data_IF_341953323516
#
_entry.id   IF_341953323516
#
_cell.length_a   1.000
_cell.length_b   1.000
_cell.length_c   1.000
_cell.angle_alpha   90.00
_cell.angle_beta   90.00
_cell.angle_gamma   90.00
#
_symmetry.space_group_name_H-M   'P 1'
#
loop_
_entity.id
_entity.type
_entity.pdbx_description
1 polymer ?
#
# COMPACT_ATOMS: atom_id res chain seq x y z
N UNK A 1 -6.99 23.45 25.39
CA UNK A 1 -7.79 22.28 25.89
C UNK A 1 -6.92 21.31 26.60
N UNK A 2 -6.13 20.74 26.04
CA UNK A 2 -4.93 19.94 26.68
C UNK A 2 -4.12 20.41 27.46
N UNK A 3 -3.57 21.75 27.61
CA UNK A 3 -2.79 22.47 28.18
C UNK A 3 -3.60 23.78 29.15
N UNK A 4 -4.90 23.49 29.20
CA UNK A 4 -5.67 24.19 29.73
C UNK A 4 -5.78 25.78 28.91
N UNK A 5 -5.61 25.90 27.69
CA UNK A 5 -5.58 27.07 26.74
C UNK A 5 -7.46 27.21 26.49
N UNK A 6 -8.37 28.05 26.32
CA UNK A 6 -9.55 27.97 26.02
C UNK A 6 -9.92 28.21 24.88
N UNK A 7 -10.98 28.05 24.73
CA UNK A 7 -11.64 28.16 23.31
C UNK A 7 -11.83 29.29 22.41
N UNK A 8 -11.85 30.74 23.43
CA UNK A 8 -11.89 31.84 22.63
C UNK A 8 -10.24 32.42 22.47
N UNK A 9 -9.18 31.86 22.93
CA UNK A 9 -8.09 32.20 23.02
C UNK A 9 -7.82 31.30 21.19
N UNK A 10 -8.25 29.98 20.83
CA UNK A 10 -7.66 29.08 20.24
C UNK A 10 -8.42 29.58 18.69
N UNK A 11 -9.54 30.61 19.18
CA UNK A 11 -10.17 30.96 18.39
C UNK A 11 -9.69 32.02 17.57
N UNK A 12 -9.03 33.03 18.57
CA UNK A 12 -8.61 34.74 18.81
C UNK A 12 -7.43 34.11 17.33
N UNK A 13 -6.40 33.13 17.75
CA UNK A 13 -5.55 32.50 17.48
C UNK A 13 -5.39 31.87 15.46
N UNK A 14 -6.15 31.20 15.38
CA UNK A 14 -6.64 30.28 14.33
C UNK A 14 -7.92 30.90 13.64
N UNK A 15 -8.66 31.61 13.89
CA UNK A 15 -9.44 32.03 13.25
C UNK A 15 -10.69 30.77 13.07
N UNK A 16 -10.30 29.55 13.54
CA UNK A 16 -11.48 28.24 13.31
C UNK A 16 -12.93 28.40 14.35
N UNK A 17 -14.19 28.29 13.47
CA UNK A 17 -15.27 29.00 13.97
C UNK A 17 -15.31 28.08 15.60
N UNK A 18 -15.70 28.71 15.91
CA UNK A 18 -16.00 28.23 17.99
C UNK A 18 -16.64 27.07 17.85
N UNK A 19 -17.58 26.88 17.05
CA UNK A 19 -18.67 25.35 17.13
C UNK A 19 -17.25 24.04 16.93
N UNK A 20 -16.47 24.27 15.75
CA UNK A 20 -15.68 23.34 15.73
C UNK A 20 -14.33 23.22 17.27
N UNK A 21 -14.02 24.58 17.46
CA UNK A 21 -13.39 24.05 18.29
C UNK A 21 -14.00 23.47 19.82
N UNK A 22 -15.37 23.64 20.21
CA UNK A 22 -16.49 23.58 21.25
C UNK A 22 -16.27 21.66 20.58
N UNK A 23 -16.57 21.32 19.40
CA UNK A 23 -16.54 19.83 19.05
C UNK A 23 -15.25 19.17 19.41
N UNK A 24 -13.84 19.83 18.81
CA UNK A 24 -12.52 19.21 19.52
C UNK A 24 -12.63 19.27 21.14
N UNK A 25 -13.16 20.30 21.65
CA UNK A 25 -13.33 19.88 23.58
C UNK A 25 -13.33 18.64 23.80
N UNK A 26 -14.80 18.40 23.55
CA UNK A 26 -15.38 16.94 23.80
C UNK A 26 -14.69 16.00 23.52
N UNK A 27 -13.77 15.68 22.55
CA UNK A 27 -12.76 14.91 21.98
C UNK A 27 -11.52 15.03 22.90
N UNK A 28 -11.23 15.88 23.64
CA UNK A 28 -10.33 15.88 24.34
C UNK A 28 -10.74 15.90 25.85
N UNK A 29 -11.68 16.38 25.78
CA UNK A 29 -12.62 15.54 27.57
C UNK A 29 -12.51 14.31 27.43
N UNK A 30 -13.54 13.44 26.48
CA UNK A 30 -13.04 11.89 26.41
C UNK A 30 -11.95 11.36 25.95
N UNK A 31 -10.77 11.91 26.09
CA UNK A 31 -9.54 11.05 26.16
C UNK A 31 -9.48 11.45 27.85
N UNK A 32 -8.81 12.69 28.32
CA UNK A 32 -8.67 12.74 29.75
C UNK A 32 -10.27 11.74 30.44
N UNK A 33 -11.01 11.59 30.11
CA UNK A 33 -12.29 10.85 30.50
C UNK A 33 -11.38 8.83 30.25
N UNK A 34 -10.63 8.95 29.24
CA UNK A 34 -10.07 7.49 29.16
C UNK A 34 -8.57 7.14 30.22
N UNK A 35 -7.86 8.22 29.99
CA UNK A 35 -6.41 8.11 30.61
C UNK A 35 -7.07 8.38 31.89
N UNK A 36 -8.38 8.65 32.86
CA UNK A 36 -8.78 8.70 33.92
C UNK A 36 -8.25 6.98 34.62
N UNK A 37 -8.74 6.08 33.64
CA UNK A 37 -9.35 4.85 34.12
C UNK A 37 -8.69 3.80 33.29
N UNK A 38 -8.45 2.73 34.05
CA UNK A 38 -8.05 1.17 32.99
C UNK A 38 -9.18 0.82 32.38
N UNK A 39 -8.73 -0.39 31.34
CA UNK A 39 -9.81 -0.77 30.18
C UNK A 39 -10.70 -1.27 30.87
N UNK A 40 -10.64 -2.43 32.11
CA UNK A 40 -11.63 -3.09 32.59
C UNK A 40 -12.41 -2.30 33.73
N UNK A 41 -11.99 -0.93 34.07
CA UNK A 41 -13.27 -0.12 34.44
C UNK A 41 -14.48 0.68 33.24
N UNK A 42 -14.16 0.34 32.16
CA UNK A 42 -14.94 1.12 31.31
C UNK A 42 -16.15 0.02 30.68
N UNK A 43 -17.46 0.74 31.07
CA UNK A 43 -18.37 0.48 30.84
C UNK A 43 -19.01 0.31 29.47
N UNK A 44 -19.98 -0.52 29.29
CA UNK A 44 -20.70 -0.92 27.79
C UNK A 44 -20.65 1.20 27.49
N UNK A 45 -21.58 1.46 28.33
CA UNK A 45 -22.37 2.94 27.70
C UNK A 45 -21.11 3.95 27.44
N UNK A 46 -19.99 4.07 28.34
CA UNK A 46 -18.64 4.65 28.26
C UNK A 46 -18.22 4.64 27.21
N UNK A 47 -17.81 3.14 27.01
CA UNK A 47 -17.42 2.51 25.22
C UNK A 47 -17.88 2.59 24.28
N UNK A 48 -19.64 3.19 24.33
CA UNK A 48 -20.22 3.35 23.20
C UNK A 48 -20.07 4.72 22.98
N UNK A 49 -20.62 5.85 23.92
CA UNK A 49 -19.94 7.44 23.86
C UNK A 49 -18.74 7.39 22.90
N UNK A 50 -17.44 6.87 23.64
CA UNK A 50 -15.94 6.67 23.07
C UNK A 50 -16.24 6.31 21.67
N UNK A 51 -16.23 5.24 21.31
CA UNK A 51 -16.60 5.43 20.10
C UNK A 51 -17.77 6.08 18.94
N UNK A 52 -18.62 6.30 19.05
CA UNK A 52 -19.41 7.82 19.11
C UNK A 52 -18.82 9.03 18.69
N UNK A 53 -17.91 8.91 19.95
CA UNK A 53 -16.92 10.18 19.33
C UNK A 53 -15.57 10.16 18.72
N UNK A 54 -15.73 8.67 17.49
CA UNK A 54 -14.41 8.60 16.69
C UNK A 54 -13.68 8.23 17.50
N UNK A 55 -13.41 7.24 18.44
CA UNK A 55 -11.99 6.74 18.93
C UNK A 55 -11.82 5.48 18.36
N UNK A 56 -10.56 5.11 17.82
CA UNK A 56 -10.17 3.57 17.48
C UNK A 56 -9.89 2.97 18.94
N UNK A 57 -9.60 1.85 18.51
CA UNK A 57 -9.31 0.88 19.32
C UNK A 57 -7.83 0.94 20.19
N UNK A 58 -6.98 1.59 19.01
CA UNK A 58 -5.45 1.85 19.04
C UNK A 58 -5.67 3.04 20.30
N UNK A 59 -6.36 3.97 19.76
CA UNK A 59 -6.75 5.26 20.72
C UNK A 59 -6.77 5.21 22.39
N UNK A 60 -8.14 4.40 22.08
CA UNK A 60 -8.71 4.03 23.39
C UNK A 60 -7.28 2.73 24.46
N UNK A 61 -6.69 1.68 23.68
CA UNK A 61 -5.45 1.45 24.47
C UNK A 61 -4.33 1.96 24.47
N UNK A 62 -4.13 3.43 23.72
CA UNK A 62 -2.88 4.32 24.45
C UNK A 62 -3.56 4.90 25.76
N UNK A 63 -4.77 4.99 25.59
CA UNK A 63 -5.34 6.12 27.23
C UNK A 63 -5.66 5.05 27.93
N UNK A 64 -6.08 4.10 27.91
CA UNK A 64 -6.32 3.24 29.16
C UNK A 64 -5.15 1.99 29.70
N UNK A 65 -4.09 2.53 28.44
CA UNK A 65 -2.69 1.68 28.75
C UNK A 65 -2.61 0.01 28.85
N UNK A 66 -3.12 0.12 27.77
CA UNK A 66 -3.82 -1.58 27.08
C UNK A 66 -3.15 -1.86 25.84
N UNK A 67 -3.67 -3.08 25.68
CA UNK A 67 -3.06 -3.54 23.98
C UNK A 67 -4.50 -3.23 23.02
N UNK A 68 -4.31 -3.03 21.70
CA UNK A 68 -5.56 -2.96 21.01
C UNK A 68 -5.92 -4.08 20.69
N UNK A 69 -5.84 -4.98 20.67
CA UNK A 69 -6.51 -6.79 21.11
C UNK A 69 -7.17 -6.83 22.06
N UNK A 70 -6.80 -5.97 23.33
CA UNK A 70 -7.48 -5.90 24.43
C UNK A 70 -8.82 -5.19 24.43
N UNK A 71 -8.55 -4.12 23.86
CA UNK A 71 -9.74 -2.87 23.40
C UNK A 71 -10.96 -3.41 22.24
N UNK A 72 -10.12 -4.11 21.26
CA UNK A 72 -11.29 -4.98 20.66
C UNK A 72 -11.92 -6.12 21.14
N UNK A 73 -11.36 -6.88 21.79
CA UNK A 73 -11.90 -8.17 22.60
C UNK A 73 -13.36 -7.22 23.45
N UNK A 74 -12.87 -6.69 24.22
CA UNK A 74 -13.67 -5.98 25.22
C UNK A 74 -14.92 -5.49 24.39
N UNK A 75 -14.55 -4.76 23.32
CA UNK A 75 -15.38 -4.14 22.60
C UNK A 75 -16.52 -4.91 22.10
N UNK A 76 -16.01 -5.81 21.31
CA UNK A 76 -17.09 -6.94 21.18
C UNK A 76 -17.69 -7.74 21.82
N UNK A 77 -17.33 -7.81 23.12
CA UNK A 77 -17.47 -8.77 24.49
C UNK A 77 -19.71 -7.95 24.90
N UNK A 78 -18.75 -6.39 24.48
CA UNK A 78 -20.44 -5.17 24.57
C UNK A 78 -21.38 -5.74 23.62
N UNK A 79 -20.72 -6.46 22.40
CA UNK A 79 -21.59 -6.19 21.23
C UNK A 79 -21.37 -4.71 20.30
N UNK A 80 -20.34 -4.58 20.53
CA UNK A 80 -19.91 -2.80 20.01
C UNK A 80 -19.07 -3.19 18.76
N UNK A 81 -19.94 -3.55 17.67
CA UNK A 81 -19.92 -3.39 16.31
C UNK A 81 -20.32 -2.37 15.45
N UNK A 82 -19.70 -1.92 14.67
CA UNK A 82 -19.85 -0.71 13.76
C UNK A 82 -21.21 -1.34 13.01
N UNK A 83 -22.53 -0.33 13.16
CA UNK A 83 -23.05 -0.34 11.77
C UNK A 83 -22.32 0.61 10.60
N UNK A 84 -23.05 0.46 9.60
CA UNK A 84 -23.16 0.81 8.44
C UNK A 84 -23.88 1.44 7.69
N UNK A 85 -24.70 2.81 7.27
CA UNK A 85 -25.52 3.44 6.83
C UNK A 85 -24.67 4.18 5.48
N UNK A 86 -26.10 4.21 4.62
CA UNK A 86 -26.08 4.21 3.05
C UNK A 86 -25.70 5.82 3.04
N UNK A 87 -25.04 6.50 2.05
CA UNK A 87 -25.36 7.64 0.96
C UNK A 87 -26.17 7.70 0.29
N UNK A 88 -27.44 8.88 0.45
CA UNK A 88 -28.07 8.41 -0.57
C UNK A 88 -28.84 9.64 -1.04
N UNK A 89 -28.09 11.38 -0.13
CA UNK A 89 -28.36 12.55 -0.95
C UNK A 89 -29.57 12.88 -0.51
N UNK A 90 -30.71 11.99 0.35
CA UNK A 90 -31.76 12.59 0.93
C UNK A 90 -31.81 12.32 2.33
N UNK A 91 -30.85 12.14 2.65
CA UNK A 91 -31.29 11.69 4.17
C UNK A 91 -32.62 11.05 4.82
N UNK A 92 -32.46 10.03 3.93
CA UNK A 92 -33.10 8.57 3.66
C UNK A 92 -35.13 8.77 3.55
N UNK A 93 -34.74 10.19 2.86
CA UNK A 93 -36.34 10.18 2.93
C UNK A 93 -36.96 9.28 1.89
N UNK A 94 -36.00 8.85 1.28
CA UNK A 94 -36.32 7.87 -0.24
C UNK A 94 -35.38 6.52 0.03
N UNK A 95 -35.95 5.69 -0.19
CA UNK A 95 -34.98 4.20 -0.44
C UNK A 95 -33.81 4.31 -1.38
N UNK A 96 -32.99 4.05 -0.97
CA UNK A 96 -31.60 4.16 -1.51
C UNK A 96 -31.37 2.53 -1.57
N UNK A 97 -30.88 1.98 -3.20
CA UNK A 97 -29.81 0.85 -3.44
C UNK A 97 -28.35 0.85 -3.65
N UNK A 98 -27.83 2.44 -3.29
CA UNK A 98 -26.63 3.04 -3.22
C UNK A 98 -25.30 1.86 -2.87
N UNK A 99 -24.38 1.92 -3.26
CA UNK A 99 -23.36 0.75 -3.03
C UNK A 99 -22.69 1.34 -1.56
N UNK A 100 -22.52 3.08 -1.59
CA UNK A 100 -21.24 3.68 -0.74
C UNK A 100 -21.92 4.32 0.32
N UNK A 101 -21.33 3.35 1.14
CA UNK A 101 -21.37 2.94 2.83
C UNK A 101 -20.99 3.77 4.03
N UNK A 102 -20.48 4.10 5.09
CA UNK A 102 -19.44 5.02 6.09
C UNK A 102 -19.88 4.20 7.08
N UNK A 103 -19.05 4.01 8.26
CA UNK A 103 -19.28 3.33 9.95
C UNK A 103 -20.11 4.28 10.95
N UNK A 104 -20.74 3.96 11.94
CA UNK A 104 -21.38 4.57 12.37
C UNK A 104 -21.52 3.72 13.66
N UNK A 105 -21.42 4.07 15.21
CA UNK A 105 -21.98 3.26 16.68
C UNK A 105 -23.22 3.70 16.56
N UNK A 106 -24.19 3.73 15.60
CA UNK A 106 -25.33 3.73 15.85
C UNK A 106 -26.32 2.48 15.70
N UNK A 107 -27.57 2.37 15.97
CA UNK A 107 -27.99 1.09 16.43
C UNK A 107 -28.91 0.44 15.41
N UNK A 108 -28.97 0.73 13.68
CA UNK A 108 -29.19 0.19 12.67
C UNK A 108 -28.51 -0.06 11.44
N UNK A 109 -28.06 -0.82 11.14
CA UNK A 109 -27.01 -1.46 9.87
C UNK A 109 -27.76 -1.50 8.58
N UNK A 110 -27.35 -0.61 7.29
CA UNK A 110 -27.77 -0.56 6.29
C UNK A 110 -27.00 -1.61 5.45
N UNK A 111 -26.14 -2.05 5.75
CA UNK A 111 -25.11 -3.33 5.01
C UNK A 111 -25.76 -3.95 3.96
N UNK A 112 -26.60 -5.12 4.84
CA UNK A 112 -27.43 -5.78 3.87
C UNK A 112 -26.43 -6.87 3.15
N UNK A 113 -25.32 -7.38 3.64
CA UNK A 113 -24.24 -8.16 2.81
C UNK A 113 -25.40 -9.69 2.72
N UNK A 114 -25.17 -9.96 1.02
CA UNK A 114 -25.31 -10.74 0.11
C UNK A 114 -24.51 -12.13 0.25
N UNK A 115 -25.22 -13.68 -0.06
CA UNK A 115 -24.30 -14.32 -0.35
C UNK A 115 -23.69 -15.00 -1.33
N UNK A 116 -23.15 -14.13 -2.18
CA UNK A 116 -22.64 -14.25 -3.32
C UNK A 116 -21.12 -14.34 -2.94
N UNK A 117 -20.25 -14.92 -4.13
CA UNK A 117 -19.11 -14.38 -3.89
C UNK A 117 -18.23 -13.24 -3.95
N UNK A 118 -17.66 -12.77 -3.04
CA UNK A 118 -16.97 -11.39 -2.72
C UNK A 118 -15.21 -11.60 -2.36
N UNK A 119 -14.97 -10.68 -3.36
CA UNK A 119 -13.27 -10.22 -3.40
C UNK A 119 -13.68 -9.36 -2.34
N UNK A 120 -12.89 -9.00 -1.37
CA UNK A 120 -12.74 -7.37 -1.08
C UNK A 120 -11.16 -6.59 -1.34
N UNK A 121 -11.38 -5.69 -1.39
CA UNK A 121 -10.51 -5.20 -2.73
C UNK A 121 -9.96 -3.92 -1.46
N UNK A 122 -8.78 -3.81 -1.36
CA UNK A 122 -7.93 -2.78 0.00
C UNK A 122 -7.36 -1.90 -1.11
N UNK A 123 -8.16 -0.61 -0.89
CA UNK A 123 -7.25 0.48 -1.40
C UNK A 123 -6.84 1.35 -0.91
N UNK A 124 -5.72 2.00 -1.37
CA UNK A 124 -4.84 3.55 -0.55
C UNK A 124 -4.80 4.29 -0.97
N UNK A 125 -5.96 4.80 -2.26
CA UNK A 125 -6.67 6.41 -3.25
C UNK A 125 -8.20 6.12 -3.31
N UNK A 126 -8.25 7.74 -3.26
CA UNK A 126 -9.48 7.60 -3.69
C UNK A 126 -10.54 7.24 -4.87
N UNK A 127 -11.41 5.96 -4.34
CA UNK A 127 -11.85 5.68 -4.66
C UNK A 127 -13.61 6.05 -5.23
N UNK A 128 -14.41 6.01 -6.35
CA UNK A 128 -15.65 6.38 -6.56
C UNK A 128 -16.47 5.29 -6.62
N UNK A 129 -17.93 5.94 -5.99
CA UNK A 129 -18.83 4.85 -5.69
C UNK A 129 -19.04 3.43 -6.72
N UNK A 130 -19.07 4.58 -8.33
CA UNK A 130 -19.57 3.67 -9.14
C UNK A 130 -18.98 2.67 -9.94
N UNK A 131 -17.47 2.35 -8.79
CA UNK A 131 -16.59 0.96 -9.81
C UNK A 131 -16.71 -0.11 -8.75
N UNK A 132 -17.83 -0.45 -7.85
CA UNK A 132 -17.82 -1.84 -7.12
C UNK A 132 -19.17 -1.62 -6.42
N UNK A 133 -19.77 -3.65 -6.38
CA UNK A 133 -21.20 -3.57 -6.29
C UNK A 133 -21.29 -2.94 -4.82
N UNK A 134 -20.23 -2.73 -4.04
CA UNK A 134 -20.17 -2.55 -2.38
C UNK A 134 -18.86 -1.53 -2.21
N UNK A 135 -19.04 -0.17 -1.45
CA UNK A 135 -17.96 0.57 -0.92
C UNK A 135 -17.98 1.29 0.04
N UNK A 136 -17.02 0.74 0.77
CA UNK A 136 -17.04 1.03 2.20
C UNK A 136 -15.61 2.17 2.81
N UNK A 137 -16.55 3.41 2.90
CA UNK A 137 -15.31 4.73 3.07
C UNK A 137 -15.04 4.73 4.63
N UNK A 138 -14.18 3.96 4.56
CA UNK A 138 -13.29 3.79 5.70
C UNK A 138 -12.15 4.19 5.37
N UNK A 139 -11.31 4.69 6.76
CA UNK A 139 -10.02 4.40 7.03
C UNK A 139 -9.38 3.10 6.89
N UNK A 140 -8.28 3.29 6.07
CA UNK A 140 -7.81 1.63 5.46
C UNK A 140 -6.65 1.36 7.13
N UNK A 141 -7.31 1.39 8.00
CA UNK A 141 -6.85 0.54 9.56
C UNK A 141 -7.41 -1.08 9.95
N UNK A 142 -6.08 -1.45 10.40
CA UNK A 142 -6.92 -2.69 10.69
C UNK A 142 -8.12 -2.62 11.44
N UNK A 143 -8.70 -2.30 12.72
CA UNK A 143 -9.56 -2.33 12.87
C UNK A 143 -10.71 -2.03 12.01
N UNK A 144 -10.62 -1.02 10.97
CA UNK A 144 -11.99 -1.64 10.01
C UNK A 144 -11.99 -1.86 9.37
N UNK A 145 -11.04 -2.59 8.75
CA UNK A 145 -10.76 -3.73 7.71
C UNK A 145 -11.63 -5.22 8.00
N UNK A 146 -10.67 -5.06 9.57
CA UNK A 146 -11.32 -6.75 10.00
C UNK A 146 -13.09 -6.28 10.33
N UNK A 147 -13.55 -5.54 11.06
CA UNK A 147 -14.78 -4.94 10.87
C UNK A 147 -15.80 -5.20 9.43
N UNK A 148 -15.29 -4.73 8.85
CA UNK A 148 -15.74 -5.07 6.86
C UNK A 148 -15.60 -6.50 6.77
N UNK A 149 -14.78 -7.82 7.07
CA UNK A 149 -14.43 -8.82 6.59
C UNK A 149 -15.50 -9.65 7.89
N UNK A 150 -15.43 -8.97 9.00
CA UNK A 150 -16.31 -9.64 9.94
C UNK A 150 -17.99 -9.94 9.34
N UNK A 151 -18.62 -8.33 8.96
CA UNK A 151 -19.32 -8.60 8.67
C UNK A 151 -20.05 -8.82 7.08
N UNK A 152 -18.82 -8.84 6.21
CA UNK A 152 -18.83 -9.10 5.15
C UNK A 152 -18.70 -10.66 4.44
N UNK A 153 -17.83 -11.51 4.57
CA UNK A 153 -17.20 -12.44 5.17
C UNK A 153 -16.81 -12.40 3.45
N UNK A 154 -15.95 -11.98 2.89
CA UNK A 154 -15.60 -12.00 1.35
C UNK A 154 -15.02 -13.40 1.70
N UNK A 155 -14.69 -13.75 0.35
CA UNK A 155 -14.37 -15.22 -0.24
C UNK A 155 -12.76 -14.89 -0.30
N UNK A 156 -12.43 -13.80 -0.83
CA UNK A 156 -10.74 -13.38 -1.00
C UNK A 156 -10.33 -11.46 -0.75
N UNK A 157 -9.72 -11.62 -0.38
CA UNK A 157 -9.18 -10.32 -0.18
C UNK A 157 -7.82 -10.02 -0.83
N UNK A 158 -8.13 -8.61 -2.08
CA UNK A 158 -6.79 -8.13 -2.68
C UNK A 158 -6.10 -7.13 -1.60
N UNK A 159 -4.72 -7.08 -1.67
CA UNK A 159 -4.48 -5.98 -0.83
C UNK A 159 -2.99 -5.37 -1.62
N UNK A 160 -2.80 -5.80 -2.99
CA UNK A 160 -1.46 -6.03 -3.61
C UNK A 160 -1.86 -4.76 -4.70
N UNK A 161 -3.17 -3.89 -4.48
CA UNK A 161 -2.88 -3.14 -5.69
C UNK A 161 -2.90 -1.59 -4.93
N UNK A 162 -3.52 -1.55 -3.42
CA UNK A 162 -3.60 -0.19 -2.56
C UNK A 162 -2.03 0.37 -2.41
N UNK A 163 -0.96 0.02 -3.00
CA UNK A 163 0.24 0.80 -2.48
C UNK A 163 0.84 0.22 -1.25
N UNK A 164 1.49 1.01 -0.45
CA UNK A 164 1.64 0.52 1.03
C UNK A 164 1.39 0.45 1.84
N UNK A 165 0.31 1.40 2.29
CA UNK A 165 -0.84 0.95 3.07
C UNK A 165 -1.34 -0.55 3.63
N UNK A 166 -1.97 -1.14 2.48
CA UNK A 166 -2.96 -2.44 2.55
C UNK A 166 -1.60 -3.30 2.74
N UNK A 167 -0.46 -3.71 2.19
CA UNK A 167 0.46 -4.03 2.33
C UNK A 167 1.51 -4.24 3.52
N UNK A 168 1.37 -3.60 4.39
CA UNK A 168 1.91 -3.05 5.67
C UNK A 168 0.76 -3.96 6.70
N UNK A 169 -0.85 -3.95 6.33
CA UNK A 169 -1.25 -5.02 6.97
C UNK A 169 -1.38 -6.28 6.98
N UNK A 170 -0.99 -6.82 5.58
CA UNK A 170 -0.86 -8.15 5.15
C UNK A 170 0.61 -8.71 5.54
N UNK A 171 1.40 -7.95 6.49
CA UNK A 171 2.79 -8.79 6.71
C UNK A 171 2.89 -9.59 8.08
N UNK A 172 2.98 -10.90 7.84
CA UNK A 172 4.56 -11.90 8.33
C UNK A 172 5.36 -11.83 7.63
N UNK A 173 6.82 -11.25 7.70
CA UNK A 173 7.80 -12.11 7.60
C UNK A 173 7.95 -12.32 6.38
N UNK A 174 8.85 -11.25 5.04
CA UNK A 174 9.25 -10.85 4.21
C UNK A 174 10.84 -11.22 4.09
N UNK A 175 11.67 -9.92 5.21
CA UNK A 175 12.86 -9.27 4.99
C UNK A 175 13.93 -10.82 4.84
N UNK A 176 13.68 -11.79 5.71
CA UNK A 176 14.95 -12.89 6.32
C UNK A 176 14.81 -14.06 5.04
N UNK A 177 13.93 -14.08 4.65
CA UNK A 177 13.82 -14.77 3.14
C UNK A 177 14.13 -14.35 1.70
N UNK A 178 14.18 -13.20 1.86
CA UNK A 178 14.71 -12.71 0.03
C UNK A 178 16.17 -12.73 -0.37
N UNK A 179 16.61 -12.85 0.69
CA UNK A 179 18.61 -12.60 0.41
C UNK A 179 18.83 -14.12 0.40
N UNK A 180 18.05 -14.94 0.97
CA UNK A 180 18.53 -16.57 0.54
C UNK A 180 17.92 -16.71 -0.41
N UNK A 181 16.76 -16.73 -1.03
CA UNK A 181 16.27 -16.67 -2.45
C UNK A 181 17.32 -16.29 -3.67
N UNK A 182 17.69 -15.07 -3.50
CA UNK A 182 18.65 -14.50 -4.49
C UNK A 182 20.03 -15.21 -4.47
N UNK A 183 20.51 -15.21 -3.44
CA UNK A 183 21.54 -16.44 -3.75
C UNK A 183 21.34 -18.05 -4.09
N UNK A 184 20.19 -18.82 -3.84
CA UNK A 184 20.02 -19.84 -4.79
C UNK A 184 19.47 -19.74 -5.75
N UNK A 185 19.15 -18.62 -6.80
CA UNK A 185 19.11 -17.92 -7.92
C UNK A 185 20.13 -17.69 -8.47
N UNK A 186 20.93 -17.39 -8.29
CA UNK A 186 22.31 -16.84 -8.23
C UNK A 186 21.74 -15.65 -9.17
N UNK A 187 21.51 -14.73 -8.26
CA UNK A 187 20.77 -13.45 -8.62
C UNK A 187 22.02 -12.24 -7.94
N UNK A 188 22.53 -11.43 -8.13
CA UNK A 188 23.40 -10.51 -8.14
C UNK A 188 22.74 -9.27 -7.62
N UNK A 189 23.28 -8.74 -6.87
CA UNK A 189 22.76 -7.34 -6.17
C UNK A 189 23.51 -6.77 -6.00
N UNK A 190 23.82 -5.32 -5.59
CA UNK A 190 24.65 -4.22 -5.12
C UNK A 190 25.31 -4.75 -3.44
N UNK A 191 26.29 -4.62 -3.54
CA UNK A 191 27.11 -5.44 -2.19
C UNK A 191 26.28 -3.84 -1.23
N UNK A 192 26.02 -4.29 -0.06
CA UNK A 192 25.25 -3.94 1.32
C UNK A 192 24.66 -4.57 2.05
N UNK A 193 24.06 -4.25 3.25
CA UNK A 193 24.25 -4.67 4.70
C UNK A 193 22.96 -4.46 5.40
N UNK A 194 23.33 -4.55 6.74
CA UNK A 194 22.26 -4.75 7.74
C UNK A 194 22.80 -4.23 8.95
N UNK A 195 22.42 -2.49 9.32
CA UNK A 195 22.86 -1.87 10.16
C UNK A 195 21.83 -1.36 11.31
N UNK A 196 22.25 -1.74 12.55
CA UNK A 196 21.34 -1.26 13.83
C UNK A 196 22.16 -0.27 14.50
N UNK A 197 23.56 0.77 13.79
CA UNK A 197 23.78 1.24 14.85
C UNK A 197 24.40 2.32 13.79
N UNK A 198 25.12 3.61 14.22
CA UNK A 198 25.97 4.61 13.41
C UNK A 198 27.05 3.74 13.36
N UNK A 199 27.71 2.28 14.25
CA UNK A 199 28.85 2.01 14.36
C UNK A 199 29.01 1.12 13.19
N UNK A 200 27.73 0.05 12.96
CA UNK A 200 27.49 -0.70 12.14
C UNK A 200 27.45 -0.33 10.80
N UNK A 201 26.98 0.71 10.75
CA UNK A 201 26.83 1.93 9.37
C UNK A 201 28.06 2.34 8.55
N UNK A 202 28.89 2.86 9.82
CA UNK A 202 30.57 2.92 9.13
C UNK A 202 31.12 1.84 8.75
N UNK A 203 31.10 0.73 9.88
CA UNK A 203 32.14 -0.30 9.28
C UNK A 203 31.53 -1.30 7.47
N UNK A 204 29.82 -1.07 7.26
CA UNK A 204 29.27 -1.49 6.74
C UNK A 204 29.57 -0.51 5.29
N UNK A 205 29.81 0.84 5.70
CA UNK A 205 30.46 1.89 4.25
C UNK A 205 31.41 1.70 4.11
N UNK A 206 32.40 1.69 4.94
CA UNK A 206 34.18 1.50 4.83
C UNK A 206 34.32 -0.26 4.17
N UNK A 207 33.44 -0.98 3.97
CA UNK A 207 33.73 -2.46 3.43
C UNK A 207 32.98 -2.58 2.11
N UNK A 208 32.09 -1.19 1.58
CA UNK A 208 31.32 -1.53 0.78
C UNK A 208 31.90 -0.16 -0.50
N UNK A 209 32.28 0.50 0.55
CA UNK A 209 33.03 1.82 -0.66
C UNK A 209 32.02 3.10 -0.47
N UNK A 210 32.60 4.60 -0.38
CA UNK A 210 31.86 4.89 -0.98
C UNK A 210 31.57 6.04 -2.76
N UNK A 211 30.63 6.39 -3.24
CA UNK A 211 29.07 6.97 -2.20
C UNK A 211 28.11 5.86 -1.88
N UNK A 212 27.46 5.43 -0.96
CA UNK A 212 26.77 4.84 -0.13
C UNK A 212 25.04 4.83 -0.21
N UNK A 213 23.79 4.55 -0.53
CA UNK A 213 22.89 4.61 -0.28
C UNK A 213 21.85 4.47 1.14
N UNK A 214 21.82 5.07 1.70
CA UNK A 214 20.84 5.16 3.15
C UNK A 214 19.20 5.16 2.70
N UNK A 215 19.15 3.69 3.43
CA UNK A 215 17.77 3.83 3.42
C UNK A 215 16.58 3.82 4.15
N UNK A 216 15.41 3.90 4.98
CA UNK A 216 14.95 3.68 6.64
C UNK A 216 14.83 2.38 6.77
N UNK A 217 14.62 1.53 6.30
CA UNK A 217 14.89 0.75 6.77
C UNK A 217 15.43 -0.63 6.18
N UNK A 218 16.74 -0.39 4.81
CA UNK A 218 17.63 -0.82 4.79
C UNK A 218 18.76 -0.15 4.94
N UNK A 219 20.28 -0.98 4.85
CA UNK A 219 21.46 -0.34 4.85
C UNK A 219 22.29 0.35 3.38
N UNK A 220 22.55 1.43 3.31
CA UNK A 220 23.76 1.45 2.47
C UNK A 220 24.48 0.67 1.54
N UNK A 221 23.66 0.37 0.65
CA UNK A 221 24.20 -0.18 -0.68
C UNK A 221 25.04 0.96 -1.42
N UNK A 222 25.83 -0.10 -2.13
CA UNK A 222 26.93 0.67 -3.02
C UNK A 222 26.25 1.65 -4.18
N UNK A 223 26.36 2.69 -4.13
CA UNK A 223 26.10 3.86 -5.26
C UNK A 223 26.81 3.17 -6.52
N UNK A 224 26.29 2.73 -7.91
CA UNK A 224 26.34 2.59 -8.75
C UNK A 224 26.32 3.66 -9.60
N UNK A 225 27.17 4.89 -9.93
CA UNK A 225 27.45 5.85 -10.30
C UNK A 225 27.18 5.16 -12.37
N UNK A 226 27.14 6.01 -12.76
CA UNK A 226 26.65 6.45 -14.44
C UNK A 226 26.05 4.82 -14.51
N UNK A 227 24.84 4.26 -13.59
CA UNK A 227 24.33 3.56 -14.43
C UNK A 227 22.59 3.42 -14.82
N UNK A 228 22.38 2.64 -15.83
CA UNK A 228 20.64 2.73 -16.05
C UNK A 228 19.67 2.04 -15.29
N UNK A 229 19.12 2.86 -14.87
CA UNK A 229 18.05 1.93 -13.88
C UNK A 229 16.42 1.27 -15.19
N UNK A 230 16.07 0.10 -14.81
CA UNK A 230 15.50 -0.68 -15.50
C UNK A 230 14.21 -1.16 -14.25
N UNK A 231 12.80 -0.44 -15.22
CA UNK A 231 11.47 -1.07 -14.39
C UNK A 231 11.18 -2.15 -15.15
N UNK A 232 10.66 -3.19 -14.73
CA UNK A 232 10.22 -4.38 -14.82
C UNK A 232 8.55 -5.03 -14.68
N UNK A 233 8.08 -4.74 -15.09
CA UNK A 233 6.39 -5.52 -14.31
C UNK A 233 5.72 -6.41 -15.18
N UNK A 234 5.52 -7.71 -14.05
CA UNK A 234 5.32 -8.92 -14.77
C UNK A 234 4.08 -9.56 -14.24
N UNK A 235 3.43 -10.19 -14.73
CA UNK A 235 2.21 -10.81 -13.89
C UNK A 235 2.25 -12.48 -13.99
N UNK A 236 2.27 -12.93 -12.81
CA UNK A 236 2.32 -14.46 -12.67
C UNK A 236 1.01 -15.20 -12.54
N UNK A 237 0.69 -16.35 -12.70
CA UNK A 237 -0.03 -17.48 -11.87
C UNK A 237 -0.04 -17.88 -11.08
N UNK A 238 -1.10 -19.16 -10.70
CA UNK A 238 -1.05 -19.98 -9.19
C UNK A 238 -0.51 -21.23 -10.11
N UNK A 239 -0.12 -21.20 -11.41
CA UNK A 239 0.24 -22.30 -11.69
C UNK A 239 1.69 -21.97 -12.33
N UNK A 240 2.24 -21.19 -11.82
CA UNK A 240 3.60 -21.12 -11.95
C UNK A 240 4.18 -20.72 -13.50
N UNK A 241 2.95 -20.21 -14.32
CA UNK A 241 3.14 -19.13 -15.16
C UNK A 241 4.00 -17.67 -14.95
N UNK A 242 4.36 -17.37 -15.67
CA UNK A 242 5.36 -15.99 -15.52
C UNK A 242 5.17 -14.89 -16.93
N UNK A 243 4.52 -13.95 -16.92
CA UNK A 243 4.36 -13.23 -18.75
C UNK A 243 5.42 -11.84 -18.17
N UNK A 244 6.25 -11.10 -18.80
CA UNK A 244 6.64 -9.96 -18.33
C UNK A 244 5.59 -8.78 -19.32
N UNK A 245 4.76 -8.06 -18.44
CA UNK A 245 4.42 -7.25 -18.95
C UNK A 245 4.84 -5.94 -19.72
N UNK A 246 5.89 -5.47 -19.40
CA UNK A 246 6.63 -4.59 -20.12
C UNK A 246 8.47 -4.47 -19.60
N UNK A 247 9.66 -4.13 -20.34
CA UNK A 247 10.42 -3.87 -19.80
C UNK A 247 11.03 -2.25 -19.79
N UNK A 248 10.94 -1.04 -18.99
CA UNK A 248 11.45 0.19 -19.02
C UNK A 248 12.62 0.46 -18.55
N UNK A 249 13.23 1.48 -19.98
CA UNK A 249 14.46 2.45 -19.94
C UNK A 249 14.34 3.40 -19.36
N UNK A 250 15.08 3.63 -18.10
CA UNK A 250 15.03 5.25 -17.39
C UNK A 250 15.82 6.13 -17.96
N UNK A 251 15.52 6.91 -18.68
CA UNK A 251 16.14 8.13 -18.82
C UNK A 251 17.32 8.58 -18.20
N UNK A 252 17.03 8.69 -16.98
CA UNK A 252 17.65 9.50 -16.02
C UNK A 252 18.75 8.16 -15.28
N UNK A 253 20.03 8.26 -15.31
CA UNK A 253 20.87 6.95 -13.95
C UNK A 253 19.61 6.72 -13.01
N UNK A 254 20.28 6.04 -12.40
CA UNK A 254 20.22 4.93 -11.16
C UNK A 254 20.53 5.90 -9.72
N UNK A 255 19.83 6.36 -9.03
CA UNK A 255 20.24 7.57 -7.98
C UNK A 255 19.08 8.39 -7.94
N UNK A 256 18.46 9.31 -9.10
CA UNK A 256 17.04 9.10 -9.31
C UNK A 256 16.10 8.31 -9.04
N UNK A 257 15.20 8.84 -8.11
CA UNK A 257 14.11 8.05 -7.93
C UNK A 257 13.10 7.63 -9.15
N UNK A 258 13.39 6.16 -9.25
CA UNK A 258 11.94 5.73 -10.36
C UNK A 258 10.69 6.65 -10.47
N UNK A 259 10.25 6.89 -9.41
CA UNK A 259 8.96 8.03 -9.44
C UNK A 259 9.32 8.82 -10.34
N UNK A 260 10.26 9.59 -10.42
CA UNK A 260 9.96 11.17 -10.93
C UNK A 260 11.11 10.93 -12.07
N UNK A 261 11.81 9.46 -12.77
CA UNK A 261 12.71 9.53 -13.51
C UNK A 261 11.68 9.42 -14.81
N UNK A 262 11.80 10.18 -16.08
CA UNK A 262 11.45 9.79 -16.98
C UNK A 262 11.61 8.28 -17.36
N UNK A 263 11.08 7.24 -18.46
CA UNK A 263 11.33 6.07 -18.96
C UNK A 263 10.34 5.35 -20.35
N UNK A 264 11.01 5.03 -21.23
CA UNK A 264 10.28 4.31 -22.27
C UNK A 264 10.50 2.91 -22.50
N UNK A 265 9.18 2.65 -22.94
CA UNK A 265 8.91 1.11 -23.22
C UNK A 265 9.20 1.48 -24.64
N UNK A 266 9.47 0.58 -25.88
CA UNK A 266 10.63 -0.57 -25.42
C UNK A 266 11.74 -0.17 -24.97
N UNK A 267 12.77 -0.50 -24.25
CA UNK A 267 14.06 -0.01 -24.00
C UNK A 267 14.81 -0.04 -25.19
N UNK A 268 15.55 0.83 -25.79
CA UNK A 268 16.27 1.57 -26.72
C UNK A 268 17.74 1.15 -26.88
N UNK A 269 18.65 1.49 -26.02
CA UNK A 269 19.91 1.15 -25.42
C UNK A 269 20.38 0.31 -24.96
N UNK A 270 19.82 -0.43 -24.58
CA UNK A 270 20.72 -2.27 -23.72
C UNK A 270 20.15 -3.07 -24.91
N UNK A 271 21.74 -3.48 -24.46
CA UNK A 271 21.93 -5.02 -25.16
C UNK A 271 21.26 -5.73 -24.37
N UNK A 272 20.74 -6.75 -25.91
CA UNK A 272 19.87 -7.73 -25.77
C UNK A 272 20.77 -9.37 -24.98
N UNK A 273 21.55 -9.21 -24.38
CA UNK A 273 22.05 -10.30 -23.36
C UNK A 273 21.41 -9.88 -22.00
N UNK A 274 21.55 -8.31 -22.07
CA UNK A 274 21.38 -7.67 -20.92
C UNK A 274 19.29 -7.70 -20.14
N UNK A 275 18.83 -7.58 -21.82
CA UNK A 275 17.36 -7.53 -21.29
C UNK A 275 17.43 -9.29 -21.26
N UNK A 276 17.82 -10.13 -21.83
CA UNK A 276 17.59 -11.61 -21.29
C UNK A 276 17.82 -12.07 -19.85
N UNK A 277 18.90 -11.31 -19.58
CA UNK A 277 19.21 -11.99 -17.84
C UNK A 277 18.01 -11.29 -16.96
N UNK A 278 17.98 -10.09 -17.45
CA UNK A 278 16.92 -9.18 -16.89
C UNK A 278 15.15 -9.94 -16.55
N UNK A 279 14.97 -10.58 -17.79
CA UNK A 279 13.85 -11.36 -18.53
C UNK A 279 13.68 -12.85 -17.33
N UNK A 280 15.26 -13.42 -17.41
CA UNK A 280 15.06 -14.56 -16.92
C UNK A 280 15.00 -14.10 -15.15
N UNK A 281 16.05 -13.64 -15.20
CA UNK A 281 15.94 -13.59 -13.41
C UNK A 281 14.50 -12.78 -13.02
N UNK A 282 13.57 -12.43 -13.46
CA UNK A 282 12.33 -11.59 -13.18
C UNK A 282 11.69 -12.88 -13.07
N UNK A 283 11.12 -13.70 -14.53
CA UNK A 283 10.52 -15.25 -14.05
C UNK A 283 11.11 -15.54 -13.48
N UNK A 284 12.66 -16.41 -12.70
CA UNK A 284 12.86 -16.98 -11.88
C UNK A 284 12.32 -16.74 -10.26
N UNK A 285 12.61 -15.09 -10.44
CA UNK A 285 12.07 -14.60 -8.82
C UNK A 285 10.60 -14.44 -8.57
N UNK A 286 10.09 -14.10 -9.63
CA UNK A 286 8.34 -14.45 -9.53
C UNK A 286 7.87 -16.06 -8.99
N UNK A 287 8.70 -16.90 -9.57
CA UNK A 287 8.36 -18.11 -9.36
C UNK A 287 8.98 -18.81 -7.94
N UNK A 288 10.01 -18.10 -7.58
CA UNK A 288 10.82 -18.50 -5.92
C UNK A 288 9.91 -17.89 -5.14
N UNK A 289 9.43 -16.64 -5.30
CA UNK A 289 8.36 -15.91 -4.42
C UNK A 289 6.71 -16.45 -4.46
N UNK A 290 6.69 -17.37 -5.21
CA UNK A 290 5.13 -17.53 -5.87
C UNK A 290 4.33 -16.75 -5.80
N UNK A 291 4.44 -15.72 -6.90
CA UNK A 291 3.64 -14.11 -7.10
C UNK A 291 2.49 -14.90 -7.66
N UNK A 292 1.12 -14.31 -7.09
CA UNK A 292 0.13 -14.65 -8.07
C UNK A 292 0.00 -13.29 -8.47
N UNK A 293 -0.53 -13.31 -9.23
CA UNK A 293 -0.98 -11.06 -9.60
C UNK A 293 0.41 -10.66 -10.47
N UNK A 294 0.71 -9.40 -9.84
CA UNK A 294 1.45 -8.73 -10.33
C UNK A 294 2.41 -8.41 -9.28
N UNK A 295 3.96 -8.51 -10.34
CA UNK A 295 5.34 -7.77 -9.25
C UNK A 295 5.74 -6.93 -10.31
N UNK A 296 6.51 -6.10 -9.21
CA UNK A 296 7.58 -5.03 -10.38
C UNK A 296 9.30 -5.56 -9.65
N UNK A 297 9.90 -5.41 -10.07
CA UNK A 297 11.27 -5.27 -10.52
C UNK A 297 11.84 -4.15 -10.79
N UNK A 298 12.91 -3.76 -10.26
CA UNK A 298 13.70 -2.72 -10.52
C UNK A 298 15.36 -3.90 -10.69
N UNK A 299 16.19 -3.27 -11.88
CA UNK A 299 17.09 -3.41 -11.92
C UNK A 299 17.84 -2.16 -12.62
N UNK A 300 19.28 -2.64 -12.15
CA UNK A 300 20.45 -1.43 -12.63
C UNK A 300 21.39 -1.98 -13.42
N UNK A 301 22.05 -1.34 -14.81
CA UNK A 301 22.80 -1.61 -15.54
C UNK A 301 24.21 -1.03 -15.46
N UNK A 302 25.34 -1.19 -15.03
CA UNK A 302 26.54 -0.88 -15.28
C UNK A 302 26.66 -0.50 -16.39
N UNK A 303 28.31 0.00 -16.23
CA UNK A 303 28.68 0.69 -17.62
C UNK A 303 29.39 -0.45 -17.94
N UNK A 304 29.94 -1.26 -17.18
CA UNK A 304 30.74 -2.29 -17.36
C UNK A 304 29.70 -3.89 -18.01
N UNK A 305 28.52 -3.35 -18.26
CA UNK A 305 27.18 -4.33 -18.88
C UNK A 305 26.93 -5.20 -17.63
N UNK A 306 27.64 -5.33 -16.75
CA UNK A 306 27.06 -6.36 -15.34
C UNK A 306 25.44 -5.54 -14.75
N UNK A 307 24.51 -6.44 -14.52
CA UNK A 307 23.43 -6.57 -14.18
C UNK A 307 22.98 -6.62 -13.16
N UNK A 308 22.49 -5.74 -11.82
CA UNK A 308 22.36 -6.18 -10.71
C UNK A 308 20.34 -6.04 -10.17
N UNK A 309 20.16 -6.39 -9.56
CA UNK A 309 18.52 -6.35 -8.76
C UNK A 309 18.70 -5.06 -7.90
N UNK A 310 17.96 -4.22 -7.77
CA UNK A 310 17.92 -3.38 -6.86
C UNK A 310 16.99 -4.36 -5.87
N UNK A 311 15.36 -3.70 -5.92
CA UNK A 311 14.42 -4.78 -5.73
C UNK A 311 13.03 -5.45 -6.33
N UNK A 312 12.45 -5.98 -5.36
CA UNK A 312 11.35 -6.64 -5.98
C UNK A 312 9.96 -6.91 -5.44
N UNK A 313 9.07 -5.75 -5.86
CA UNK A 313 7.61 -5.99 -5.22
C UNK A 313 6.70 -6.52 -5.74
N UNK A 314 6.52 -7.77 -5.03
CA UNK A 314 4.91 -8.66 -5.54
C UNK A 314 3.87 -7.98 -4.94
N UNK A 315 3.76 -6.15 -5.89
CA UNK A 315 2.48 -6.04 -5.94
C UNK A 315 2.52 -4.89 -7.60
N UNK A 316 1.30 -4.27 -7.28
CA UNK A 316 1.23 -3.52 -8.32
C UNK A 316 2.44 -2.16 -8.35
N UNK A 317 3.26 -1.94 -9.42
CA UNK A 317 3.55 -0.46 -9.74
C UNK A 317 2.96 0.17 -10.25
N UNK A 318 3.73 1.96 -9.71
CA UNK A 318 2.56 2.93 -10.27
C UNK A 318 2.83 2.76 -11.89
N UNK A 319 3.51 2.02 -12.26
CA UNK A 319 3.99 2.11 -13.84
C UNK A 319 3.07 1.37 -14.45
N UNK A 320 1.94 0.04 -14.02
CA UNK A 320 1.03 -0.66 -14.37
C UNK A 320 -0.02 0.20 -15.56
N UNK A 321 -0.61 0.87 -15.46
CA UNK A 321 -0.88 2.09 -16.15
C UNK A 321 -0.43 2.34 -17.35
N UNK A 322 0.88 2.86 -16.92
CA UNK A 322 1.60 2.92 -18.10
C UNK A 322 1.61 2.06 -19.05
N UNK A 323 2.67 0.94 -18.72
CA UNK A 323 2.70 -0.47 -19.30
C UNK A 323 1.62 -1.16 -20.03
N UNK A 324 0.14 -0.85 -19.10
CA UNK A 324 -1.05 -0.94 -20.19
C UNK A 324 -1.47 -0.11 -21.27
N UNK A 325 -1.31 0.90 -21.11
CA UNK A 325 -2.07 1.57 -22.24
C UNK A 325 -0.71 1.42 -23.51
N UNK A 326 0.43 1.41 -23.09
CA UNK A 326 1.79 0.99 -24.33
C UNK A 326 1.41 -0.13 -25.17
N UNK A 327 1.36 -0.97 -24.01
CA UNK A 327 0.97 -2.67 -25.08
C UNK A 327 -0.69 -2.93 -25.40
N UNK A 328 -1.60 -2.14 -24.94
CA UNK A 328 -2.84 -2.23 -25.14
C UNK A 328 -3.67 -3.39 -24.39
N UNK A 329 -2.90 -4.12 -23.20
CA UNK A 329 -3.24 -4.71 -22.60
C UNK A 329 -4.09 -4.01 -20.77
N UNK A 330 -4.84 -4.62 -20.43
CA UNK A 330 -5.45 -4.17 -18.92
C UNK A 330 -4.62 -4.52 -18.00
N UNK A 331 -3.55 -4.97 -17.59
CA UNK A 331 -2.71 -5.56 -16.30
C UNK A 331 -3.45 -5.53 -15.08
N UNK A 332 -3.62 -4.71 -14.78
CA UNK A 332 -4.20 -4.46 -13.66
C UNK A 332 -5.81 -5.47 -13.25
N UNK A 333 -6.53 -5.49 -14.61
CA UNK A 333 -7.70 -6.39 -14.67
C UNK A 333 -7.00 -8.13 -14.96
N UNK A 334 -6.08 -8.15 -15.47
CA UNK A 334 -5.35 -9.59 -15.71
C UNK A 334 -5.12 -10.34 -14.67
N UNK A 335 -4.46 -9.37 -13.59
CA UNK A 335 -3.87 -9.72 -12.48
C UNK A 335 -5.39 -9.73 -11.39
N UNK A 336 -6.35 -9.10 -11.05
CA UNK A 336 -7.27 -9.46 -10.81
C UNK A 336 -8.20 -10.84 -11.11
N UNK A 337 -8.38 -10.97 -12.39
CA UNK A 337 -8.06 -12.45 -12.36
C UNK A 337 -7.77 -13.15 -12.48
N UNK A 338 -6.45 -13.33 -12.36
CA UNK A 338 -5.56 -14.61 -11.61
C UNK A 338 -5.29 -14.29 -10.47
N UNK A 339 -5.32 -13.00 -9.78
CA UNK A 339 -5.70 -13.63 -8.21
C UNK A 339 -7.07 -14.36 -7.70
N UNK A 340 -7.88 -14.02 -8.77
CA UNK A 340 -9.43 -15.04 -8.40
C UNK A 340 -9.67 -16.20 -8.61
N UNK A 341 -8.66 -16.51 -8.96
CA UNK A 341 -7.80 -18.38 -9.32
C UNK A 341 -8.12 -18.56 -11.34
N UNK A 342 -8.10 -17.56 -12.31
CA UNK A 342 -7.31 -17.85 -13.63
C UNK A 342 -6.78 -18.00 -14.03
N UNK A 343 -6.24 -18.85 -14.78
CA UNK A 343 -4.49 -19.22 -15.63
C UNK A 343 -4.47 -17.90 -16.50
N UNK A 344 -3.05 -17.48 -16.72
CA UNK A 344 -2.67 -16.51 -17.75
C UNK A 344 -3.09 -17.29 -19.46
N UNK A 345 -3.37 -18.29 -19.33
CA UNK A 345 -3.45 -19.38 -20.34
C UNK A 345 -5.81 -18.53 -20.83
N UNK A 346 -5.98 -18.99 -19.58
CA UNK A 346 -7.52 -18.73 -19.60
C UNK A 346 -7.82 -17.64 -19.97
N UNK A 347 -6.95 -15.80 -19.62
CA UNK A 347 -7.00 -14.85 -20.24
C UNK A 347 -6.37 -14.64 -21.32
N UNK A 348 -5.89 -15.49 -22.01
CA UNK A 348 -4.82 -15.07 -23.49
C UNK A 348 -3.84 -14.10 -23.28
N UNK A 349 -3.09 -14.33 -22.03
CA UNK A 349 -2.03 -13.60 -22.03
C UNK A 349 -0.89 -14.12 -21.66
N UNK A 350 -0.29 -15.01 -22.52
CA UNK A 350 0.38 -16.11 -22.28
C UNK A 350 1.67 -15.58 -22.71
N UNK A 351 2.12 -14.65 -23.75
CA UNK A 351 3.67 -14.10 -23.71
C UNK A 351 3.66 -12.60 -23.76
N UNK A 352 4.73 -11.89 -24.11
CA UNK A 352 5.47 -10.28 -23.35
C UNK A 352 4.76 -9.98 -24.84
N UNK A 353 4.25 -8.85 -24.93
CA UNK A 353 4.21 -7.64 -26.05
C UNK A 353 4.75 -6.90 -26.57
N UNK A 354 5.60 -6.61 -27.03
CA UNK A 354 6.65 -6.00 -27.49
C UNK A 354 5.62 -4.43 -28.53
N UNK A 355 5.33 -3.62 -28.01
CA UNK A 355 4.59 -2.98 -28.92
C UNK A 355 5.68 -2.05 -30.53
N UNK A 356 4.51 -1.85 -31.03
CA UNK A 356 5.23 -1.56 -32.22
C UNK A 356 5.86 0.19 -32.40
N UNK A 357 5.72 0.79 -31.21
CA UNK A 357 5.66 2.24 -31.31
C UNK A 357 6.85 2.11 -29.60
N UNK A 358 7.25 3.38 -29.84
CA UNK A 358 8.00 3.83 -28.50
C UNK A 358 6.77 4.68 -27.52
N UNK A 359 6.73 4.13 -26.36
CA UNK A 359 5.97 5.04 -24.93
C UNK A 359 6.99 5.56 -24.49
N UNK A 360 6.65 6.78 -23.96
CA UNK A 360 7.52 7.61 -23.06
C UNK A 360 6.79 7.94 -21.59
N UNK A 361 7.02 7.49 -20.60
CA UNK A 361 6.52 8.41 -19.42
C UNK A 361 7.39 9.52 -19.20
N UNK A 362 6.97 10.43 -18.40
CA UNK A 362 7.67 11.34 -18.04
C UNK A 362 6.88 12.14 -16.77
N UNK A 363 7.69 12.68 -15.44
CA UNK A 363 7.08 12.80 -14.45
C UNK A 363 6.84 14.69 -14.40
N UNK A 364 5.54 15.44 -13.71
CA UNK A 364 5.11 16.62 -13.00
C UNK A 364 5.83 16.98 -12.14
N UNK A 365 6.40 17.82 -11.96
CA UNK A 365 6.98 18.01 -10.28
C UNK A 365 6.40 19.39 -9.91
N UNK A 366 5.38 19.74 -8.45
CA UNK A 366 5.42 20.94 -8.09
C UNK A 366 6.27 21.81 -7.39
N UNK A 367 7.70 21.85 -8.42
CA UNK A 367 8.93 22.72 -7.55
C UNK A 367 8.30 24.23 -7.81
N UNK A 368 7.05 24.58 -8.75
CA UNK A 368 6.86 25.38 -8.87
C UNK A 368 5.52 26.66 -7.44
N UNK A 369 4.97 25.51 -6.53
CA UNK A 369 4.16 25.46 -5.47
C UNK A 369 5.33 25.67 -4.59
N UNK A 370 6.54 25.13 -4.09
CA UNK A 370 7.57 25.62 -2.92
C UNK A 370 8.49 26.24 -3.51
N UNK A 371 8.44 27.78 -3.61
CA UNK A 371 9.19 28.47 -4.37
C UNK A 371 10.53 28.32 -3.35
N UNK A 372 11.58 28.11 -3.59
CA UNK A 372 12.98 28.02 -2.43
C UNK A 372 12.72 28.66 -1.39
N UNK A 373 13.35 27.78 -0.31
CA UNK A 373 13.25 28.24 1.03
C UNK A 373 14.91 28.29 0.86
#
# INVERSE_FOLDING_TARGET
MKNDTNVDEIHELSFVDKWFLTQHKEVVDAEQYLMARSLSHLTKDGFSEVKKHGFSDKQIAFATKSTEKEVRSKRNSFGGTPSYKRVDACAAEFETNTPYMYSSYDSECESAPTKRKKVLILDGGPNHYDTSDCLYFEPSTEEEILNVIELERPDGIIVQFGGQTPLKLALPIQQGRFNAILKELNIEQPKGGIAKSEADALAIAADIGFPVVVCQSYVSDKYLSDAVEIDVDTLADSHNNVVIGGVMEHIEQAGVHSGDSACILPSQTISSSCLNTIRSWTKKLAKSLNVCGLMNCQYTITVDVEVFLLEANPCASRMVPFVSKAIGHPLAQYAARVMSGKSLNEILFTKEVIPAHVAVKEAIFPFFEVPRL
#
